data_IF_521453111849
#
_entry.id   IF_521453111849
#
_cell.length_a   1.000
_cell.length_b   1.000
_cell.length_c   1.000
_cell.angle_alpha   90.00
_cell.angle_beta   90.00
_cell.angle_gamma   90.00
#
_symmetry.space_group_name_H-M   'P 1'
#
loop_
_entity.id
_entity.type
_entity.pdbx_description
1 polymer ?
2 non-polymer ?
3 non-polymer ?
4 non-polymer ?
5 water ?
#
# COMPACT_ATOMS: atom_id res chain seq x y z
N UNK A 11 -13.90 -15.50 -22.94
CA UNK A 11 -13.22 -14.29 -22.40
C UNK A 11 -11.82 -14.57 -21.89
N UNK A 12 -10.81 -14.31 -22.74
CA UNK A 12 -9.40 -14.37 -22.34
C UNK A 12 -9.02 -13.01 -21.83
N UNK A 13 -8.62 -12.95 -20.57
CA UNK A 13 -8.12 -11.71 -20.01
C UNK A 13 -6.91 -11.27 -20.78
N UNK A 14 -6.78 -9.96 -20.92
CA UNK A 14 -5.63 -9.39 -21.56
C UNK A 14 -4.45 -9.48 -20.61
N UNK A 15 -3.29 -9.85 -21.16
CA UNK A 15 -2.06 -9.95 -20.40
C UNK A 15 -1.10 -8.82 -20.70
N UNK A 16 -1.53 -7.84 -21.50
CA UNK A 16 -0.64 -6.73 -21.84
C UNK A 16 -0.35 -5.96 -20.55
N UNK A 17 0.94 -5.72 -20.26
CA UNK A 17 1.33 -5.00 -19.05
C UNK A 17 1.14 -3.50 -19.12
N UNK A 18 0.78 -2.93 -17.98
CA UNK A 18 0.67 -1.50 -17.83
C UNK A 18 1.47 -1.13 -16.60
N UNK A 19 2.07 0.06 -16.59
CA UNK A 19 2.74 0.60 -15.41
C UNK A 19 1.83 1.67 -14.82
N UNK A 20 1.49 1.53 -13.54
CA UNK A 20 0.61 2.53 -12.94
C UNK A 20 1.28 3.89 -12.89
N UNK A 21 0.50 4.91 -13.25
CA UNK A 21 0.90 6.33 -13.20
C UNK A 21 -0.37 7.16 -13.29
N UNK A 22 -0.31 8.41 -12.83
CA UNK A 22 -1.50 9.28 -12.85
C UNK A 22 -1.13 10.78 -12.95
N UNK A 33 -6.69 8.81 -14.05
CA UNK A 33 -5.53 8.16 -14.65
C UNK A 33 -5.80 7.69 -16.08
N UNK A 34 -6.94 8.13 -16.64
CA UNK A 34 -7.32 7.77 -18.01
C UNK A 34 -8.43 6.75 -17.98
N UNK A 35 -9.15 6.65 -19.10
CA UNK A 35 -10.34 5.80 -19.19
C UNK A 35 -9.99 4.31 -19.05
N UNK A 36 -8.91 3.91 -19.73
CA UNK A 36 -8.51 2.52 -19.75
C UNK A 36 -8.23 2.04 -18.33
N UNK A 37 -7.33 2.74 -17.65
CA UNK A 37 -6.95 2.37 -16.29
C UNK A 37 -8.13 2.46 -15.34
N UNK A 38 -8.83 3.59 -15.37
CA UNK A 38 -10.04 3.77 -14.57
C UNK A 38 -10.99 2.59 -14.66
N UNK A 39 -11.37 2.18 -15.88
CA UNK A 39 -12.32 1.07 -15.97
C UNK A 39 -11.67 -0.30 -15.67
N UNK A 40 -10.38 -0.48 -15.99
CA UNK A 40 -9.71 -1.73 -15.58
C UNK A 40 -9.79 -1.89 -14.06
N UNK A 41 -9.52 -0.80 -13.33
CA UNK A 41 -9.57 -0.86 -11.87
C UNK A 41 -10.99 -1.04 -11.35
N UNK A 42 -11.91 -0.24 -11.87
CA UNK A 42 -13.30 -0.32 -11.49
C UNK A 42 -13.90 -1.74 -11.57
N UNK A 43 -13.66 -2.44 -12.68
CA UNK A 43 -14.25 -3.77 -12.90
C UNK A 43 -13.49 -4.90 -12.17
N UNK A 44 -12.29 -4.60 -11.69
CA UNK A 44 -11.42 -5.65 -11.13
C UNK A 44 -10.88 -5.31 -9.74
N UNK A 45 -11.71 -4.69 -8.91
CA UNK A 45 -11.48 -4.59 -7.49
C UNK A 45 -10.34 -3.66 -7.14
N UNK A 46 -10.12 -2.65 -7.97
CA UNK A 46 -8.97 -1.75 -7.76
C UNK A 46 -9.42 -0.34 -7.43
N UNK A 47 -8.56 0.38 -6.74
CA UNK A 47 -8.80 1.81 -6.52
C UNK A 47 -7.48 2.54 -6.38
N UNK A 48 -7.52 3.85 -6.63
CA UNK A 48 -6.35 4.70 -6.49
C UNK A 48 -6.67 6.01 -5.77
N UNK A 49 -7.95 6.23 -5.48
CA UNK A 49 -8.46 7.43 -4.81
C UNK A 49 -9.61 7.02 -3.91
N UNK A 50 -9.84 7.82 -2.88
CA UNK A 50 -11.05 7.70 -2.06
C UNK A 50 -12.09 8.69 -2.57
N UNK A 51 -13.07 8.97 -1.72
CA UNK A 51 -14.15 9.89 -2.06
C UNK A 51 -13.63 11.30 -2.26
N UNK A 52 -13.86 11.87 -3.45
CA UNK A 52 -13.28 13.16 -3.83
C UNK A 52 -14.10 14.37 -3.37
N UNK A 53 -15.20 14.10 -2.68
CA UNK A 53 -16.08 15.15 -2.14
C UNK A 53 -15.85 15.36 -0.64
N UNK A 54 -14.93 14.60 -0.04
CA UNK A 54 -14.56 14.72 1.36
C UNK A 54 -13.04 14.95 1.42
N UNK A 55 -12.59 15.68 2.45
CA UNK A 55 -11.18 15.98 2.63
C UNK A 55 -10.47 14.89 3.45
N UNK A 56 -10.82 13.64 3.16
CA UNK A 56 -10.12 12.48 3.75
C UNK A 56 -9.04 12.03 2.80
N UNK A 57 -7.86 11.76 3.36
CA UNK A 57 -6.70 11.28 2.60
C UNK A 57 -6.06 10.09 3.30
N UNK A 58 -5.23 9.35 2.56
CA UNK A 58 -4.78 8.01 2.98
C UNK A 58 -3.30 7.84 2.75
N UNK A 59 -2.54 7.73 3.83
CA UNK A 59 -1.11 7.57 3.77
C UNK A 59 -0.74 6.08 3.65
N UNK A 60 0.17 5.79 2.71
CA UNK A 60 0.68 4.44 2.53
C UNK A 60 2.17 4.49 2.27
N UNK A 61 2.82 3.37 2.56
CA UNK A 61 4.26 3.15 2.33
C UNK A 61 4.42 1.76 1.74
N UNK A 62 5.44 1.60 0.89
CA UNK A 62 5.85 0.27 0.42
C UNK A 62 7.19 -0.11 1.07
N UNK A 63 7.25 -1.35 1.55
CA UNK A 63 8.35 -1.83 2.35
C UNK A 63 8.89 -3.12 1.79
N UNK A 64 9.67 -2.96 0.72
CA UNK A 64 10.46 -4.04 0.17
C UNK A 64 11.92 -3.93 0.55
N UNK A 65 12.33 -2.78 1.07
CA UNK A 65 13.69 -2.56 1.53
C UNK A 65 13.66 -1.74 2.82
N UNK A 66 14.60 -1.99 3.72
CA UNK A 66 14.71 -1.18 4.94
C UNK A 66 15.95 -0.31 4.87
N UNK A 67 15.73 1.00 4.81
CA UNK A 67 16.81 1.97 4.72
C UNK A 67 17.29 2.43 6.08
N UNK A 68 16.56 2.08 7.14
CA UNK A 68 16.93 2.37 8.52
C UNK A 68 16.13 3.50 9.17
N UNK A 69 15.08 3.95 8.50
CA UNK A 69 14.28 5.07 9.01
C UNK A 69 12.81 4.72 9.30
N UNK A 70 12.40 3.47 9.05
CA UNK A 70 11.02 3.13 9.28
C UNK A 70 10.61 3.32 10.73
N UNK A 71 11.51 3.07 11.69
CA UNK A 71 11.19 3.28 13.10
C UNK A 71 10.91 4.75 13.39
N UNK A 72 11.65 5.62 12.74
CA UNK A 72 11.45 7.09 12.88
C UNK A 72 10.13 7.54 12.25
N UNK A 73 9.76 6.95 11.09
CA UNK A 73 8.43 7.16 10.50
C UNK A 73 7.35 6.74 11.48
N UNK A 74 7.50 5.55 12.05
CA UNK A 74 6.50 5.03 12.96
C UNK A 74 6.39 5.94 14.19
N UNK A 75 7.52 6.47 14.64
CA UNK A 75 7.49 7.40 15.80
C UNK A 75 6.63 8.65 15.48
N UNK A 76 6.84 9.22 14.29
CA UNK A 76 6.05 10.35 13.84
C UNK A 76 4.55 9.99 13.78
N UNK A 77 4.20 8.87 13.16
CA UNK A 77 2.80 8.49 13.04
C UNK A 77 2.11 8.30 14.40
N UNK A 78 2.87 7.79 15.36
CA UNK A 78 2.38 7.58 16.71
C UNK A 78 2.14 8.93 17.42
N UNK A 79 3.09 9.85 17.25
CA UNK A 79 3.01 11.19 17.85
C UNK A 79 1.82 11.96 17.31
N UNK A 80 1.62 11.87 16.01
CA UNK A 80 0.60 12.61 15.31
C UNK A 80 -0.73 11.89 15.24
N UNK A 81 -0.78 10.65 15.70
CA UNK A 81 -1.97 9.80 15.58
C UNK A 81 -2.51 9.73 14.17
N UNK A 82 -1.64 9.32 13.26
CA UNK A 82 -1.99 9.20 11.86
C UNK A 82 -1.85 7.72 11.48
N UNK A 83 -2.92 7.12 10.93
CA UNK A 83 -2.87 5.73 10.46
C UNK A 83 -2.24 5.63 9.07
N UNK A 84 -1.58 4.51 8.83
CA UNK A 84 -1.02 4.22 7.50
C UNK A 84 -1.14 2.74 7.19
N UNK A 85 -1.06 2.40 5.91
CA UNK A 85 -0.88 1.04 5.47
C UNK A 85 0.58 0.90 4.96
N UNK A 86 1.26 -0.15 5.42
CA UNK A 86 2.60 -0.54 5.00
C UNK A 86 2.45 -1.82 4.18
N UNK A 87 2.76 -1.71 2.89
CA UNK A 87 2.71 -2.85 1.98
C UNK A 87 4.05 -3.53 2.01
N UNK A 88 4.11 -4.71 2.63
CA UNK A 88 5.38 -5.42 2.91
C UNK A 88 5.65 -6.60 1.98
N UNK A 89 6.92 -6.84 1.69
CA UNK A 89 7.33 -8.05 0.97
C UNK A 89 7.77 -9.16 1.94
N UNK A 90 8.00 -10.35 1.41
CA UNK A 90 8.55 -11.46 2.22
C UNK A 90 9.94 -11.22 2.78
N UNK A 91 10.81 -10.58 1.99
CA UNK A 91 12.15 -10.22 2.44
C UNK A 91 12.07 -9.27 3.60
N UNK A 92 11.16 -8.32 3.51
CA UNK A 92 10.97 -7.38 4.60
C UNK A 92 10.48 -8.10 5.87
N UNK A 93 9.44 -8.94 5.74
CA UNK A 93 8.91 -9.68 6.89
C UNK A 93 9.98 -10.52 7.58
N UNK A 94 10.78 -11.23 6.79
CA UNK A 94 11.79 -12.14 7.37
C UNK A 94 12.92 -11.39 8.07
N UNK A 95 13.26 -10.22 7.54
CA UNK A 95 14.43 -9.46 8.02
C UNK A 95 14.10 -8.33 8.99
N UNK A 96 12.82 -7.99 9.14
CA UNK A 96 12.43 -6.85 9.99
C UNK A 96 11.21 -7.18 10.86
N UNK A 97 11.24 -8.32 11.55
CA UNK A 97 10.08 -8.73 12.35
C UNK A 97 9.70 -7.71 13.40
N UNK A 98 10.67 -7.04 14.01
CA UNK A 98 10.35 -6.09 15.06
C UNK A 98 9.58 -4.87 14.56
N UNK A 99 9.97 -4.35 13.40
CA UNK A 99 9.23 -3.24 12.78
C UNK A 99 7.82 -3.68 12.37
N UNK A 100 7.69 -4.91 11.85
CA UNK A 100 6.40 -5.44 11.52
C UNK A 100 5.44 -5.47 12.73
N UNK A 101 5.97 -5.91 13.88
CA UNK A 101 5.20 -5.92 15.10
C UNK A 101 4.82 -4.52 15.56
N UNK A 102 5.69 -3.54 15.37
CA UNK A 102 5.31 -2.12 15.64
C UNK A 102 4.16 -1.70 14.76
N UNK A 103 4.17 -2.11 13.50
CA UNK A 103 3.08 -1.72 12.62
C UNK A 103 1.73 -2.20 13.15
N UNK A 104 1.66 -3.46 13.57
CA UNK A 104 0.41 -4.02 14.07
C UNK A 104 0.05 -3.42 15.44
N UNK A 105 1.05 -3.33 16.31
CA UNK A 105 0.84 -2.88 17.69
C UNK A 105 0.46 -1.42 17.79
N UNK A 106 0.91 -0.60 16.83
CA UNK A 106 0.63 0.85 16.86
C UNK A 106 -0.53 1.32 15.96
N UNK A 107 -1.39 0.40 15.55
CA UNK A 107 -2.65 0.74 14.92
C UNK A 107 -2.64 0.90 13.41
N UNK A 108 -1.61 0.36 12.75
CA UNK A 108 -1.53 0.43 11.28
C UNK A 108 -2.08 -0.83 10.63
N UNK A 109 -2.20 -0.79 9.31
CA UNK A 109 -2.64 -1.97 8.55
C UNK A 109 -1.44 -2.43 7.78
N UNK A 110 -1.18 -3.75 7.80
CA UNK A 110 -0.09 -4.32 7.02
C UNK A 110 -0.69 -4.89 5.73
N UNK A 111 -0.21 -4.36 4.60
CA UNK A 111 -0.65 -4.83 3.29
C UNK A 111 0.35 -5.77 2.66
N UNK A 112 -0.07 -6.33 1.53
CA UNK A 112 0.64 -7.37 0.82
C UNK A 112 1.33 -6.79 -0.42
N UNK A 113 2.67 -6.86 -0.47
CA UNK A 113 3.45 -6.36 -1.60
C UNK A 113 4.20 -7.52 -2.29
N UNK A 114 3.73 -8.75 -2.05
CA UNK A 114 4.28 -10.02 -2.61
C UNK A 114 5.54 -10.56 -1.96
N UNK A 115 5.75 -11.86 -2.09
CA UNK A 115 6.89 -12.49 -1.42
C UNK A 115 8.24 -12.01 -1.92
N UNK A 116 8.46 -12.10 -3.23
CA UNK A 116 9.76 -11.81 -3.83
C UNK A 116 9.78 -10.58 -4.77
N UNK A 117 8.66 -9.84 -4.82
CA UNK A 117 8.60 -8.60 -5.59
C UNK A 117 8.88 -8.77 -7.09
N UNK A 118 8.30 -9.80 -7.72
CA UNK A 118 8.36 -9.89 -9.19
C UNK A 118 7.31 -9.01 -9.81
N UNK A 119 7.53 -8.66 -11.06
CA UNK A 119 6.44 -8.10 -11.87
C UNK A 119 5.36 -9.18 -12.05
N UNK A 120 4.14 -8.89 -11.61
CA UNK A 120 3.03 -9.86 -11.63
C UNK A 120 2.67 -10.34 -13.03
N UNK A 121 2.92 -9.48 -14.01
CA UNK A 121 2.62 -9.81 -15.40
C UNK A 121 3.62 -10.84 -15.98
N UNK A 122 4.74 -11.08 -15.29
CA UNK A 122 5.83 -11.94 -15.75
C UNK A 122 5.79 -13.33 -15.13
N UNK A 123 4.80 -13.62 -14.30
CA UNK A 123 4.80 -14.92 -13.61
C UNK A 123 3.57 -15.68 -13.97
N UNK A 124 3.63 -17.01 -13.85
CA UNK A 124 2.47 -17.84 -14.07
C UNK A 124 1.45 -17.78 -12.90
N UNK A 125 0.26 -18.32 -13.11
CA UNK A 125 -0.85 -18.17 -12.15
C UNK A 125 -0.55 -18.82 -10.79
N UNK A 126 -0.03 -20.04 -10.84
CA UNK A 126 0.40 -20.78 -9.65
C UNK A 126 1.41 -19.93 -8.83
N UNK A 127 2.36 -19.32 -9.51
CA UNK A 127 3.39 -18.51 -8.88
C UNK A 127 2.78 -17.25 -8.31
N UNK A 128 1.88 -16.60 -9.03
CA UNK A 128 1.24 -15.41 -8.49
C UNK A 128 0.46 -15.74 -7.22
N UNK A 129 -0.25 -16.87 -7.21
CA UNK A 129 -1.03 -17.25 -6.04
C UNK A 129 -0.09 -17.49 -4.88
N UNK A 130 1.05 -18.12 -5.13
CA UNK A 130 2.03 -18.38 -4.03
C UNK A 130 2.64 -17.08 -3.52
N UNK A 131 2.93 -16.17 -4.46
CA UNK A 131 3.53 -14.88 -4.12
C UNK A 131 2.62 -14.07 -3.18
N UNK A 132 1.30 -14.13 -3.38
CA UNK A 132 0.34 -13.43 -2.51
C UNK A 132 0.04 -14.21 -1.24
N UNK A 133 -0.25 -15.49 -1.38
CA UNK A 133 -0.68 -16.30 -0.24
C UNK A 133 0.43 -16.42 0.79
N UNK A 134 1.66 -16.55 0.37
CA UNK A 134 2.78 -16.67 1.31
C UNK A 134 2.92 -15.45 2.21
N UNK A 135 2.80 -14.25 1.65
CA UNK A 135 2.83 -13.04 2.46
C UNK A 135 1.63 -12.93 3.37
N UNK A 136 0.44 -13.23 2.88
CA UNK A 136 -0.77 -13.15 3.71
C UNK A 136 -0.66 -14.04 4.94
N UNK A 137 -0.27 -15.28 4.69
CA UNK A 137 -0.12 -16.24 5.79
C UNK A 137 0.98 -15.80 6.75
N UNK A 138 2.10 -15.29 6.24
CA UNK A 138 3.19 -14.80 7.10
C UNK A 138 2.76 -13.59 7.93
N UNK A 139 2.08 -12.63 7.33
CA UNK A 139 1.56 -11.48 8.09
C UNK A 139 0.67 -11.95 9.27
N UNK A 140 -0.28 -12.82 8.97
CA UNK A 140 -1.21 -13.37 9.98
C UNK A 140 -0.50 -14.15 11.06
N UNK A 141 0.44 -15.01 10.68
CA UNK A 141 1.16 -15.85 11.71
C UNK A 141 2.11 -15.01 12.56
N UNK A 142 2.85 -14.08 11.92
CA UNK A 142 3.86 -13.29 12.62
C UNK A 142 3.23 -12.23 13.50
N UNK A 143 2.21 -11.54 13.01
CA UNK A 143 1.70 -10.37 13.74
C UNK A 143 0.36 -10.53 14.41
N UNK A 144 -0.40 -11.53 13.99
CA UNK A 144 -1.78 -11.68 14.39
C UNK A 144 -2.82 -10.79 13.81
N UNK A 145 -2.46 -9.98 12.80
CA UNK A 145 -3.46 -9.26 12.05
C UNK A 145 -4.47 -10.25 11.49
N UNK A 146 -5.74 -9.93 11.65
CA UNK A 146 -6.83 -10.86 11.34
C UNK A 146 -7.01 -11.10 9.85
N UNK A 147 -6.99 -10.02 9.07
CA UNK A 147 -7.32 -10.08 7.67
C UNK A 147 -6.21 -9.33 6.92
N UNK A 148 -5.93 -9.78 5.70
CA UNK A 148 -5.03 -9.06 4.80
C UNK A 148 -5.86 -8.81 3.53
N UNK A 149 -6.38 -7.60 3.39
CA UNK A 149 -7.35 -7.24 2.36
C UNK A 149 -6.74 -6.52 1.16
N UNK A 150 -5.55 -5.95 1.36
CA UNK A 150 -5.00 -4.95 0.42
C UNK A 150 -3.70 -5.46 -0.21
N UNK A 151 -3.66 -5.43 -1.54
CA UNK A 151 -2.48 -5.79 -2.31
C UNK A 151 -2.05 -4.58 -3.12
N UNK A 152 -0.77 -4.27 -3.12
CA UNK A 152 -0.20 -3.31 -4.10
C UNK A 152 0.84 -4.05 -4.94
N UNK A 153 0.64 -4.10 -6.27
CA UNK A 153 1.58 -4.83 -7.09
C UNK A 153 2.98 -4.23 -7.14
N UNK A 154 4.02 -5.09 -7.14
CA UNK A 154 5.38 -4.60 -7.32
C UNK A 154 5.51 -3.67 -8.52
N UNK A 155 6.14 -2.54 -8.29
CA UNK A 155 6.35 -1.50 -9.31
C UNK A 155 5.09 -0.93 -9.96
N UNK A 156 3.91 -1.20 -9.38
CA UNK A 156 2.65 -0.77 -9.94
C UNK A 156 2.36 -1.40 -11.30
N UNK A 157 3.00 -2.54 -11.58
CA UNK A 157 2.80 -3.23 -12.84
C UNK A 157 1.60 -4.16 -12.74
N UNK A 158 0.73 -4.10 -13.75
CA UNK A 158 -0.48 -4.89 -13.80
C UNK A 158 -0.94 -5.17 -15.23
N UNK A 159 -1.79 -6.17 -15.35
CA UNK A 159 -2.63 -6.41 -16.53
C UNK A 159 -4.05 -6.67 -16.10
N UNK A 160 -4.98 -6.72 -17.04
CA UNK A 160 -6.30 -7.19 -16.73
C UNK A 160 -6.28 -8.53 -15.98
N UNK A 161 -5.46 -9.45 -16.44
CA UNK A 161 -5.35 -10.77 -15.82
C UNK A 161 -4.93 -10.68 -14.36
N UNK A 162 -3.88 -9.94 -14.08
CA UNK A 162 -3.32 -9.90 -12.70
C UNK A 162 -4.28 -9.21 -11.74
N UNK A 163 -4.95 -8.14 -12.18
CA UNK A 163 -6.00 -7.49 -11.41
C UNK A 163 -7.11 -8.46 -11.09
N UNK A 164 -7.59 -9.18 -12.09
CA UNK A 164 -8.70 -10.09 -11.89
C UNK A 164 -8.33 -11.30 -10.98
N UNK A 165 -7.12 -11.84 -11.15
CA UNK A 165 -6.65 -12.95 -10.30
C UNK A 165 -6.49 -12.51 -8.86
N UNK A 166 -5.99 -11.31 -8.67
CA UNK A 166 -5.83 -10.75 -7.31
C UNK A 166 -7.20 -10.58 -6.62
N UNK A 167 -8.18 -9.99 -7.30
CA UNK A 167 -9.53 -9.87 -6.79
C UNK A 167 -10.18 -11.22 -6.48
N UNK A 168 -10.00 -12.17 -7.38
CA UNK A 168 -10.55 -13.51 -7.21
C UNK A 168 -10.03 -14.17 -5.94
N UNK A 169 -8.78 -13.88 -5.59
CA UNK A 169 -8.17 -14.39 -4.35
C UNK A 169 -8.63 -13.64 -3.09
N UNK A 170 -9.42 -12.59 -3.27
CA UNK A 170 -10.06 -11.91 -2.17
C UNK A 170 -9.39 -10.60 -1.76
N UNK A 171 -8.56 -10.06 -2.64
CA UNK A 171 -7.83 -8.80 -2.37
C UNK A 171 -8.32 -7.64 -3.20
N UNK A 172 -8.26 -6.44 -2.60
CA UNK A 172 -8.27 -5.19 -3.38
C UNK A 172 -6.89 -4.93 -3.98
N UNK A 173 -6.92 -4.35 -5.18
CA UNK A 173 -5.73 -3.89 -5.85
C UNK A 173 -5.63 -2.38 -5.52
N UNK A 174 -4.62 -2.00 -4.76
CA UNK A 174 -4.51 -0.65 -4.22
C UNK A 174 -3.34 0.06 -4.86
N UNK A 175 -3.65 1.07 -5.69
CA UNK A 175 -2.62 1.88 -6.33
C UNK A 175 -2.45 3.17 -5.54
N UNK A 176 -2.20 4.30 -6.19
CA UNK A 176 -1.97 5.58 -5.46
C UNK A 176 -2.30 6.72 -6.38
N UNK A 177 -2.45 7.90 -5.81
CA UNK A 177 -2.66 9.10 -6.64
C UNK A 177 -1.55 10.12 -6.60
N UNK A 178 -0.69 10.03 -5.60
CA UNK A 178 0.44 10.90 -5.44
C UNK A 178 1.57 10.11 -4.84
N UNK A 179 2.74 10.15 -5.45
CA UNK A 179 3.94 9.56 -4.84
C UNK A 179 5.01 10.60 -4.71
N UNK A 180 5.69 10.58 -3.58
CA UNK A 180 6.81 11.47 -3.42
C UNK A 180 8.05 10.83 -2.84
N UNK A 181 9.08 10.87 -3.69
CA UNK A 181 10.43 10.45 -3.40
C UNK A 181 11.32 11.61 -3.91
N UNK A 182 12.09 12.25 -3.04
CA UNK A 182 12.98 13.34 -3.44
C UNK A 182 14.13 12.87 -4.35
N UNK A 183 14.11 13.24 -5.63
CA UNK A 183 15.18 12.86 -6.57
C UNK A 183 16.37 13.81 -6.43
N UNK A 202 -1.74 17.73 -3.48
CA UNK A 202 -2.73 17.03 -2.64
C UNK A 202 -4.15 17.42 -3.04
N UNK A 203 -5.07 16.47 -2.96
CA UNK A 203 -6.47 16.69 -3.26
C UNK A 203 -7.35 15.81 -2.42
N UNK A 204 -8.64 16.15 -2.31
CA UNK A 204 -9.57 15.29 -1.60
C UNK A 204 -9.57 13.86 -2.17
N UNK A 205 -9.48 12.88 -1.27
CA UNK A 205 -9.42 11.47 -1.65
C UNK A 205 -8.04 10.94 -2.00
N UNK A 206 -7.01 11.78 -1.95
CA UNK A 206 -5.68 11.33 -2.33
C UNK A 206 -5.23 10.11 -1.52
N UNK A 207 -4.63 9.15 -2.23
CA UNK A 207 -3.87 8.05 -1.63
C UNK A 207 -2.38 8.36 -1.90
N UNK A 208 -1.64 8.64 -0.83
CA UNK A 208 -0.25 9.03 -0.92
C UNK A 208 0.64 7.83 -0.76
N UNK A 209 1.68 7.77 -1.59
CA UNK A 209 2.71 6.78 -1.42
C UNK A 209 3.98 7.56 -1.03
N UNK A 210 4.35 7.51 0.23
CA UNK A 210 5.50 8.24 0.74
C UNK A 210 6.63 7.24 1.05
N UNK A 211 7.77 7.75 1.54
CA UNK A 211 8.98 6.98 1.69
C UNK A 211 9.72 7.19 3.00
N UNK A 212 10.62 6.27 3.32
CA UNK A 212 11.41 6.26 4.54
C UNK A 212 12.86 5.99 4.15
N UNK A 213 13.40 6.84 3.28
CA UNK A 213 14.66 6.53 2.61
C UNK A 213 15.83 7.26 3.25
N UNK A 214 15.59 8.46 3.76
CA UNK A 214 16.68 9.23 4.35
C UNK A 214 16.36 9.79 5.71
N UNK A 215 17.40 10.32 6.35
CA UNK A 215 17.30 10.87 7.70
C UNK A 215 16.28 12.02 7.80
N UNK A 216 16.07 12.76 6.71
CA UNK A 216 15.17 13.92 6.71
C UNK A 216 13.69 13.58 6.40
N UNK A 217 13.42 12.37 5.95
CA UNK A 217 12.04 12.00 5.58
C UNK A 217 11.07 12.05 6.73
N UNK A 218 11.53 11.67 7.91
CA UNK A 218 10.68 11.67 9.10
C UNK A 218 10.21 13.10 9.43
N UNK A 219 11.13 14.06 9.25
CA UNK A 219 10.86 15.49 9.49
C UNK A 219 9.87 16.00 8.45
N UNK A 220 10.09 15.63 7.19
CA UNK A 220 9.20 16.03 6.11
C UNK A 220 7.81 15.49 6.38
N UNK A 221 7.70 14.23 6.80
CA UNK A 221 6.39 13.64 7.07
C UNK A 221 5.65 14.41 8.15
N UNK A 222 6.36 14.73 9.23
CA UNK A 222 5.76 15.47 10.36
C UNK A 222 5.20 16.82 9.89
N UNK A 223 5.98 17.51 9.05
CA UNK A 223 5.56 18.81 8.49
C UNK A 223 4.37 18.72 7.56
N UNK A 224 4.35 17.67 6.73
CA UNK A 224 3.28 17.43 5.79
C UNK A 224 1.97 17.13 6.53
N UNK A 225 2.04 16.32 7.58
CA UNK A 225 0.86 16.00 8.39
C UNK A 225 0.30 17.27 9.03
N UNK A 226 1.17 18.03 9.64
CA UNK A 226 0.75 19.29 10.28
C UNK A 226 0.11 20.23 9.27
N UNK A 227 0.78 20.44 8.15
CA UNK A 227 0.33 21.36 7.10
C UNK A 227 -1.01 20.96 6.48
N UNK A 228 -1.19 19.67 6.20
CA UNK A 228 -2.41 19.22 5.63
C UNK A 228 -3.55 19.31 6.63
N UNK A 229 -3.30 19.05 7.91
CA UNK A 229 -4.38 19.22 8.90
C UNK A 229 -4.84 20.67 9.00
N UNK A 230 -3.95 21.63 8.84
CA UNK A 230 -4.30 23.07 8.83
C UNK A 230 -5.16 23.46 7.63
N UNK A 231 -5.10 22.66 6.56
CA UNK A 231 -5.95 22.85 5.40
C UNK A 231 -7.26 22.04 5.44
N UNK A 232 -7.56 21.44 6.59
CA UNK A 232 -8.83 20.78 6.81
C UNK A 232 -8.84 19.31 6.43
N UNK A 233 -7.68 18.76 6.06
CA UNK A 233 -7.61 17.34 5.72
C UNK A 233 -7.61 16.44 6.92
N UNK A 234 -8.17 15.25 6.73
CA UNK A 234 -8.21 14.22 7.76
C UNK A 234 -7.51 12.99 7.22
N UNK A 235 -6.60 12.43 8.00
CA UNK A 235 -5.87 11.22 7.63
C UNK A 235 -6.61 9.99 8.13
N UNK A 236 -6.96 9.11 7.19
CA UNK A 236 -7.79 7.97 7.43
C UNK A 236 -7.11 6.67 6.97
N UNK A 237 -7.71 5.54 7.31
CA UNK A 237 -7.19 4.22 6.92
C UNK A 237 -7.86 3.69 5.67
N UNK A 238 -7.26 2.67 5.07
CA UNK A 238 -7.84 2.04 3.88
C UNK A 238 -9.17 1.34 4.22
N UNK A 239 -9.31 0.85 5.45
CA UNK A 239 -10.63 0.38 5.95
C UNK A 239 -11.68 1.51 5.89
N UNK A 240 -11.29 2.72 6.28
CA UNK A 240 -12.19 3.89 6.23
C UNK A 240 -12.58 4.20 4.78
N UNK A 241 -11.61 4.06 3.88
CA UNK A 241 -11.84 4.32 2.47
C UNK A 241 -12.97 3.43 1.97
N UNK A 242 -12.83 2.13 2.22
CA UNK A 242 -13.84 1.18 1.77
C UNK A 242 -15.23 1.56 2.32
N UNK A 243 -15.30 1.89 3.61
CA UNK A 243 -16.56 2.36 4.22
C UNK A 243 -17.06 3.69 3.65
N UNK A 244 -16.15 4.63 3.37
CA UNK A 244 -16.49 5.88 2.66
C UNK A 244 -17.24 5.59 1.37
N UNK A 245 -17.16 4.35 0.93
CA UNK A 245 -18.09 3.79 -0.03
C UNK A 245 -17.72 4.17 -1.46
X LIG B 1 7.74 -2.31 -4.45
X LIG C 1 8.58 4.36 -4.02
X LIG D 1 -13.03 13.39 7.18
X LIG E 1 15.56 -11.64 1.36
X LIG F 1 9.62 -1.23 -2.91
X LIG F 1 9.61 -1.15 -4.13
X LIG F 1 8.75 -1.82 -2.26
X LIG F 1 10.72 -0.55 -2.15
X LIG G 1 7.13 5.35 -5.96
X LIG G 1 7.36 4.26 -5.40
X LIG G 1 7.71 6.41 -5.67
X LIG G 1 6.10 5.38 -7.05
X LIG H 1 6.94 0.41 -5.73
X LIG H 1 6.87 0.82 -4.08
X LIG H 1 7.03 -1.30 -5.88
X LIG H 1 5.27 1.00 -6.55
X LIG H 1 8.48 1.21 -6.65
#
# INVERSE_FOLDING_TARGET
>A
MGSSHHHHHHMAYTNTPHNWGIPRPKNETVPDAGKLYTDLLQKNGGFYLGDTKKKDIYLTFDNGYENGYTGKILDVLKEKKVPATFFVTGHYIKTQKDLLLRMKDEGHIIGNHSWSHPDFTAVNDEKLREELTSVTEEIKKVTGQKEVKYVRPPRGVFSERTLALTKEMGYYNVFWSLAFLDWKVDEQRGWQYAHNNVMTMIHPGSILLLHAISKDNAEALAKIIDDLREKGYHFKSLDDLVKSNQP
>B hetero
1 ZN ZN
>C hetero
1 ZN ZN
>D hetero
1 ZN ZN
>E hetero
1 ZN ZN
>F hetero
1 ACT C O OXT CH3
>G hetero
1 ACT C O OXT CH3
>H hetero
1 CAC AS O1 O2 C1 C2
#
